data_IF_403464973916
#
_entry.id   IF_403464973916
#
_cell.length_a   1.000
_cell.length_b   1.000
_cell.length_c   1.000
_cell.angle_alpha   90.00
_cell.angle_beta   90.00
_cell.angle_gamma   90.00
#
_symmetry.space_group_name_H-M   'P 1'
#
loop_
_entity.id
_entity.type
_entity.pdbx_description
1 polymer ?
#
# COMPACT_ATOMS: atom_id res chain seq x y z
N UNK A 1 -18.89 -1.35 -11.16
CA UNK A 1 -17.89 -1.22 -11.02
C UNK A 1 -17.47 0.04 -10.77
N UNK A 2 -17.22 0.99 -9.32
CA UNK A 2 -17.27 2.55 -9.45
C UNK A 2 -15.44 2.50 -8.85
N UNK A 3 -15.34 3.90 -9.16
CA UNK A 3 -13.88 4.29 -8.89
C UNK A 3 -13.55 3.70 -6.78
N UNK A 4 -14.48 3.78 -6.31
CA UNK A 4 -14.74 3.28 -5.25
C UNK A 4 -14.20 2.00 -4.75
N UNK A 5 -14.60 1.12 -6.04
CA UNK A 5 -13.93 -0.43 -5.90
C UNK A 5 -12.65 -0.48 -6.08
N UNK A 6 -11.69 0.12 -6.99
CA UNK A 6 -10.50 0.14 -7.02
C UNK A 6 -9.83 0.81 -5.29
N UNK A 7 -10.30 1.65 -5.01
CA UNK A 7 -10.04 2.43 -3.61
C UNK A 7 -10.04 1.28 -2.60
N UNK A 8 -11.51 0.65 -2.69
CA UNK A 8 -11.42 -0.51 -1.69
C UNK A 8 -10.38 -1.76 -1.54
N UNK A 9 -9.81 -2.01 -3.18
CA UNK A 9 -9.17 -2.99 -3.17
C UNK A 9 -7.60 -2.19 -3.13
N UNK A 10 -7.70 -1.17 -2.99
CA UNK A 10 -6.27 -0.57 -2.64
C UNK A 10 -5.97 -0.68 -0.56
N UNK A 11 -7.44 -0.84 0.33
CA UNK A 11 -6.88 -0.52 1.46
C UNK A 11 -5.38 -1.50 2.26
N UNK A 12 -5.99 -2.97 1.98
CA UNK A 12 -4.86 -3.17 2.50
C UNK A 12 -3.62 -2.99 2.26
N UNK A 13 -3.24 -2.33 1.03
CA UNK A 13 -1.55 -2.07 0.26
C UNK A 13 -1.48 -1.04 1.50
N UNK A 14 -2.64 0.31 1.63
CA UNK A 14 -2.21 1.07 2.51
C UNK A 14 -2.40 1.03 3.83
N UNK A 15 -2.65 -0.13 4.72
CA UNK A 15 -3.07 -0.41 5.76
C UNK A 15 -1.56 -1.45 6.12
N UNK A 16 -0.35 -2.06 4.81
CA UNK A 16 0.37 -2.26 5.48
C UNK A 16 1.25 -1.45 5.13
N UNK A 17 1.41 -0.14 4.42
CA UNK A 17 2.37 1.09 4.42
C UNK A 17 1.67 2.08 5.76
N UNK A 18 1.06 1.71 6.07
CA UNK A 18 0.63 2.60 8.01
C UNK A 18 1.22 1.52 8.82
N UNK A 19 1.31 0.59 9.06
CA UNK A 19 1.85 -0.49 9.41
C UNK A 19 3.36 -0.41 9.70
N UNK A 20 3.87 -0.16 8.58
CA UNK A 20 5.55 -0.38 7.78
C UNK A 20 5.95 1.29 9.01
N UNK A 21 5.16 2.25 8.82
CA UNK A 21 5.11 3.54 8.77
C UNK A 21 5.49 3.76 10.45
N UNK A 22 4.50 3.07 11.32
CA UNK A 22 4.61 3.11 12.40
C UNK A 22 5.95 2.63 12.77
N UNK A 23 5.81 1.26 12.45
CA UNK A 23 7.23 0.44 13.09
C UNK A 23 8.02 1.00 12.60
N UNK A 24 8.74 1.41 11.10
CA UNK A 24 9.87 2.52 11.22
C UNK A 24 9.79 3.69 12.11
N UNK A 25 8.88 4.69 12.45
CA UNK A 25 9.18 5.65 13.24
C UNK A 25 9.72 4.82 14.55
N UNK A 26 9.01 3.86 15.34
CA UNK A 26 9.25 3.52 16.73
C UNK A 26 10.44 2.69 16.65
N UNK A 27 11.26 2.23 15.50
CA UNK A 27 12.56 1.46 15.12
C UNK A 27 13.09 3.22 15.63
N UNK A 28 13.04 4.09 15.14
CA UNK A 28 14.26 5.34 15.25
C UNK A 28 14.18 5.75 16.21
N UNK A 29 13.04 6.03 17.40
CA UNK A 29 12.69 6.75 18.06
C UNK A 29 12.69 6.01 19.58
N UNK A 30 12.17 4.81 19.97
CA UNK A 30 11.84 4.12 21.10
C UNK A 30 12.52 3.01 21.01
N UNK A 31 12.91 2.28 20.07
CA UNK A 31 13.25 1.02 19.58
C UNK A 31 14.93 0.53 20.20
N UNK A 32 15.23 -0.08 21.56
CA UNK A 32 16.68 -0.51 22.31
C UNK A 32 17.29 -0.92 20.84
N UNK A 33 18.63 -1.01 20.89
CA UNK A 33 19.53 -1.64 19.84
C UNK A 33 19.38 -3.19 19.92
N UNK A 34 19.34 -4.04 20.64
CA UNK A 34 18.61 -5.49 20.79
C UNK A 34 17.48 -5.83 19.57
N UNK A 35 17.07 -4.88 19.76
CA UNK A 35 15.28 -4.88 19.34
C UNK A 35 15.72 -4.92 17.63
N UNK A 36 16.72 -4.13 16.88
CA UNK A 36 16.78 -3.37 15.78
C UNK A 36 16.68 -4.41 14.13
N UNK A 37 16.92 -5.71 14.78
CA UNK A 37 17.52 -6.87 14.39
C UNK A 37 16.31 -7.21 13.43
N UNK A 38 15.54 -7.94 14.69
CA UNK A 38 14.02 -8.18 14.68
C UNK A 38 12.92 -7.68 13.71
N UNK A 39 13.18 -5.95 14.59
CA UNK A 39 11.93 -4.84 13.57
C UNK A 39 12.79 -4.73 12.45
N UNK A 40 13.65 -4.77 11.92
CA UNK A 40 14.27 -4.93 10.51
C UNK A 40 13.63 -6.25 9.63
N UNK A 41 13.65 -7.36 10.29
CA UNK A 41 13.62 -8.56 9.46
C UNK A 41 11.29 -8.73 9.58
N UNK A 42 10.90 -7.69 10.64
CA UNK A 42 9.31 -7.92 10.32
C UNK A 42 9.05 -6.54 9.27
N UNK A 43 9.83 -5.76 9.54
CA UNK A 43 9.30 -4.43 7.94
C UNK A 43 9.65 -4.84 6.95
N UNK A 44 10.94 -5.97 6.74
CA UNK A 44 11.14 -6.46 5.31
C UNK A 44 10.12 -7.47 4.92
N UNK A 45 9.47 -8.19 5.78
CA UNK A 45 8.07 -9.31 5.59
C UNK A 45 7.16 -8.43 5.24
N UNK A 46 6.68 -7.63 6.04
CA UNK A 46 5.50 -6.34 5.52
C UNK A 46 5.98 -5.35 4.72
N UNK A 47 7.19 -5.39 3.84
CA UNK A 47 7.41 -4.61 2.76
C UNK A 47 7.15 -5.57 1.65
N UNK A 48 7.51 -7.15 1.48
CA UNK A 48 7.04 -8.36 0.56
C UNK A 48 5.54 -8.35 0.36
N UNK A 49 4.93 -8.73 1.55
CA UNK A 49 3.43 -9.00 1.47
C UNK A 49 3.02 -7.51 1.13
N UNK A 50 3.27 -6.33 0.87
CA UNK A 50 2.70 -5.13 0.47
C UNK A 50 2.97 -5.11 -1.31
N UNK A 51 3.96 -5.36 -1.71
CA UNK A 51 4.35 -5.89 -2.63
C UNK A 51 3.44 -6.55 -4.10
N UNK A 52 3.16 -7.53 -3.04
CA UNK A 52 2.49 -9.31 -3.38
C UNK A 52 0.58 -8.51 -4.01
N UNK A 53 0.30 -7.86 -2.90
CA UNK A 53 -0.84 -7.24 -2.58
C UNK A 53 -0.96 -5.94 -3.63
N UNK A 54 -0.13 -4.96 -3.94
CA UNK A 54 0.06 -4.22 -5.13
C UNK A 54 -0.13 -5.12 -6.39
N UNK A 55 0.91 -5.82 -6.57
CA UNK A 55 1.07 -6.19 -7.64
C UNK A 55 -0.45 -7.16 -8.12
N UNK A 56 -0.82 -7.74 -7.46
CA UNK A 56 -2.66 -8.26 -7.77
C UNK A 56 -3.55 -6.94 -8.07
N UNK A 57 -3.16 -5.52 -8.19
CA UNK A 57 -4.20 -4.62 -8.18
C UNK A 57 -3.90 -4.24 -9.88
N UNK A 58 -2.92 -5.18 -10.68
CA UNK A 58 -2.85 -4.83 -11.86
C UNK A 58 -3.78 -4.57 -12.80
N UNK A 59 -4.59 -5.73 -13.29
CA UNK A 59 -5.40 -6.11 -13.89
C UNK A 59 -7.01 -4.88 -13.35
N UNK A 60 -6.67 -5.01 -12.57
CA UNK A 60 -7.86 -3.84 -11.85
C UNK A 60 -7.75 -2.03 -12.62
N UNK A 61 -6.08 -2.22 -12.26
CA UNK A 61 -6.20 -0.75 -12.37
C UNK A 61 -6.20 -0.44 -13.90
N UNK A 62 -5.75 -1.37 -15.23
CA UNK A 62 -5.46 -1.41 -16.52
C UNK A 62 -6.62 -1.35 -16.75
N UNK A 63 -8.02 -1.76 -16.47
CA UNK A 63 -9.05 -1.91 -16.19
C UNK A 63 -9.81 -0.27 -16.26
N UNK A 64 -9.61 0.36 -15.29
CA UNK A 64 -9.93 1.61 -14.89
C UNK A 64 -9.34 2.64 -15.84
N UNK A 65 -7.94 2.51 -16.16
CA UNK A 65 -6.90 3.12 -17.03
C UNK A 65 -7.86 3.00 -18.67
N UNK A 66 -8.67 2.23 -18.95
CA UNK A 66 -9.10 2.17 -20.04
C UNK A 66 -11.23 1.96 -20.43
N UNK A 67 -11.37 3.11 -18.98
CA UNK A 67 -12.74 3.49 -19.04
C UNK A 67 -12.40 4.97 -19.65
N UNK A 68 -13.54 5.27 -20.05
CA UNK A 68 -13.34 7.02 -21.18
C UNK A 68 -13.97 7.74 -19.79
N UNK A 69 -15.12 7.35 -19.33
CA UNK A 69 -16.05 8.14 -18.32
C UNK A 69 -16.15 8.35 -16.98
N UNK A 70 -14.64 8.13 -17.00
CA UNK A 70 -14.26 8.43 -15.38
C UNK A 70 -14.24 10.23 -14.96
N UNK A 71 -14.52 10.39 -13.90
CA UNK A 71 -14.79 12.33 -13.38
C UNK A 71 -13.32 12.48 -12.80
N UNK A 72 -13.23 13.39 -13.03
CA UNK A 72 -11.94 14.51 -12.27
C UNK A 72 -10.85 13.48 -11.42
N UNK A 73 -11.67 13.17 -10.52
CA UNK A 73 -11.63 12.38 -9.48
C UNK A 73 -10.87 11.39 -9.63
N UNK A 74 -11.35 10.36 -10.12
CA UNK A 74 -11.42 8.75 -10.67
C UNK A 74 -9.76 8.78 -11.55
N UNK A 75 -9.99 10.27 -12.27
CA UNK A 75 -8.71 10.10 -13.11
C UNK A 75 -7.51 10.54 -12.29
N UNK A 76 -7.29 11.39 -11.48
CA UNK A 76 -6.45 11.56 -10.23
C UNK A 76 -6.39 10.40 -9.29
N UNK A 77 -7.29 9.58 -8.82
CA UNK A 77 -6.91 8.67 -8.31
C UNK A 77 -6.08 7.01 -9.00
N UNK A 78 -6.60 7.07 -10.57
CA UNK A 78 -5.34 6.35 -11.00
C UNK A 78 -4.31 6.88 -11.32
N UNK A 79 -3.65 8.08 -11.38
CA UNK A 79 -2.64 8.71 -11.63
C UNK A 79 -1.41 8.53 -11.14
N UNK A 80 -1.79 8.00 -9.34
CA UNK A 80 -0.86 8.44 -8.38
C UNK A 80 -0.96 6.78 -7.64
#
# INVERSE_FOLDING_TARGET
>A
MGIEDLIKAYRPVWALDHAGALLGWDLEVNMPVEGASARGEALAQLTLIRREYLLRLKDLVDRFESAKDLDDFGRGVIRV
#
